data_IF_806780006488
#
_entry.id   IF_806780006488
#
_cell.length_a   1.000
_cell.length_b   1.000
_cell.length_c   1.000
_cell.angle_alpha   90.00
_cell.angle_beta   90.00
_cell.angle_gamma   90.00
#
_symmetry.space_group_name_H-M   'P 1'
#
loop_
_entity.id
_entity.type
_entity.pdbx_description
1 polymer ?
#
# COMPACT_ATOMS: atom_id res chain seq x y z
N UNK A 1 -75.19 -29.04 22.90
CA UNK A 1 -74.39 -28.29 23.43
C UNK A 1 -72.76 -28.38 23.16
N UNK A 2 -72.46 -26.88 22.44
CA UNK A 2 -71.77 -26.66 22.03
C UNK A 2 -70.36 -27.28 22.63
N UNK A 3 -69.23 -27.77 21.64
CA UNK A 3 -67.83 -27.42 21.74
C UNK A 3 -67.07 -27.18 20.63
N UNK A 4 -66.91 -26.48 20.35
CA UNK A 4 -65.55 -25.95 18.89
C UNK A 4 -64.32 -26.32 19.34
N UNK A 5 -63.56 -27.29 19.45
CA UNK A 5 -62.14 -26.92 19.47
C UNK A 5 -61.65 -26.46 18.09
N UNK A 6 -61.15 -25.39 18.60
CA UNK A 6 -59.64 -25.00 17.34
C UNK A 6 -58.68 -24.85 18.17
N UNK A 7 -58.17 -25.73 17.65
CA UNK A 7 -56.33 -25.75 18.30
C UNK A 7 -55.60 -25.12 17.18
N UNK A 8 -54.82 -24.10 17.32
CA UNK A 8 -53.62 -23.51 17.21
C UNK A 8 -52.38 -23.91 16.16
N UNK A 9 -53.23 -23.43 14.70
CA UNK A 9 -51.25 -23.47 13.95
C UNK A 9 -50.72 -22.51 13.73
N UNK A 10 -49.61 -22.11 14.97
CA UNK A 10 -48.81 -20.80 15.22
C UNK A 10 -47.56 -20.68 15.48
N UNK A 11 -47.07 -22.18 15.26
CA UNK A 11 -45.44 -22.25 15.89
C UNK A 11 -44.70 -22.57 14.42
N UNK A 12 -45.31 -22.81 13.28
CA UNK A 12 -44.45 -23.09 12.21
C UNK A 12 -43.85 -21.87 11.12
N UNK A 13 -44.16 -20.62 11.28
CA UNK A 13 -43.43 -19.27 10.82
C UNK A 13 -42.24 -18.67 11.21
N UNK A 14 -41.87 -19.71 12.63
CA UNK A 14 -40.67 -18.98 13.27
C UNK A 14 -39.41 -19.65 12.82
N UNK A 15 -39.93 -21.10 12.39
CA UNK A 15 -38.45 -21.80 12.15
C UNK A 15 -38.21 -21.86 10.80
N UNK A 16 -39.43 -21.67 9.83
CA UNK A 16 -39.47 -21.48 8.45
C UNK A 16 -38.45 -20.34 8.38
N UNK A 17 -38.43 -19.07 9.24
CA UNK A 17 -37.95 -17.65 8.66
C UNK A 17 -36.58 -18.06 9.27
N UNK A 18 -36.07 -18.70 10.00
CA UNK A 18 -34.83 -18.86 10.93
C UNK A 18 -34.15 -19.92 9.38
N UNK A 19 -34.79 -20.56 8.80
CA UNK A 19 -34.65 -21.70 7.88
C UNK A 19 -34.15 -20.66 6.69
N UNK A 20 -34.80 -20.14 6.43
CA UNK A 20 -34.66 -19.05 5.50
C UNK A 20 -33.58 -18.18 5.36
N UNK A 21 -33.45 -17.31 6.51
CA UNK A 21 -32.20 -16.37 7.24
C UNK A 21 -30.94 -17.42 6.78
N UNK A 22 -30.52 -18.49 7.60
CA UNK A 22 -29.29 -19.14 7.22
C UNK A 22 -29.17 -19.52 5.62
N UNK A 23 -30.23 -19.96 4.93
CA UNK A 23 -30.04 -20.43 3.15
C UNK A 23 -29.49 -18.46 2.58
N UNK A 24 -30.19 -17.50 3.68
CA UNK A 24 -29.31 -16.04 2.89
C UNK A 24 -27.91 -16.00 3.04
N UNK A 25 -27.85 -15.97 4.08
CA UNK A 25 -26.60 -15.89 4.78
C UNK A 25 -25.43 -16.89 4.43
N UNK A 26 -25.77 -18.03 4.16
CA UNK A 26 -25.29 -19.07 3.25
C UNK A 26 -24.62 -18.82 2.08
N UNK A 27 -25.87 -18.27 1.39
CA UNK A 27 -25.75 -17.69 -0.33
C UNK A 27 -25.03 -16.37 -0.60
N UNK A 28 -25.01 -15.62 0.50
CA UNK A 28 -24.30 -14.28 0.71
C UNK A 28 -22.54 -14.92 0.35
N UNK A 29 -22.74 -15.93 1.64
CA UNK A 29 -21.27 -16.13 1.55
C UNK A 29 -20.50 -16.64 0.90
N UNK A 30 -20.94 -17.97 -0.41
CA UNK A 30 -20.91 -18.35 -1.16
C UNK A 30 -20.46 -16.94 -2.34
N UNK A 31 -21.52 -16.07 -2.56
CA UNK A 31 -21.31 -14.79 -3.40
C UNK A 31 -20.05 -14.62 -3.35
N UNK A 32 -20.02 -13.69 -2.07
CA UNK A 32 -18.61 -12.91 -1.93
C UNK A 32 -17.62 -13.81 -1.84
N UNK A 33 -17.20 -15.10 -1.16
CA UNK A 33 -16.10 -15.65 -1.57
C UNK A 33 -15.89 -15.94 -3.24
N UNK A 34 -16.72 -16.46 -3.95
CA UNK A 34 -16.55 -16.15 -5.06
C UNK A 34 -15.91 -14.79 -6.05
N UNK A 35 -16.58 -13.68 -5.74
CA UNK A 35 -16.39 -12.56 -5.95
C UNK A 35 -15.12 -11.81 -5.44
N UNK A 36 -14.72 -12.37 -4.31
CA UNK A 36 -13.20 -11.95 -3.51
C UNK A 36 -12.21 -12.61 -4.37
N UNK A 37 -12.44 -13.23 -5.58
CA UNK A 37 -11.24 -13.77 -6.09
C UNK A 37 -10.93 -13.07 -7.98
N UNK A 38 -12.65 -12.80 -8.38
CA UNK A 38 -12.68 -12.20 -9.50
C UNK A 38 -12.37 -10.60 -9.19
N UNK A 39 -12.75 -10.21 -8.00
CA UNK A 39 -13.09 -8.97 -7.86
C UNK A 39 -14.17 -8.07 -8.35
N UNK A 40 -14.04 -6.59 -8.53
CA UNK A 40 -14.60 -5.75 -9.67
C UNK A 40 -14.04 -4.39 -9.66
N UNK A 41 -14.46 -4.00 -10.61
CA UNK A 41 -13.94 -2.51 -11.00
C UNK A 41 -15.08 -1.31 -10.67
N UNK A 42 -14.36 -0.39 -10.93
CA UNK A 42 -15.37 1.00 -10.68
C UNK A 42 -16.16 1.42 -11.64
N UNK A 43 -17.44 1.60 -11.68
CA UNK A 43 -18.72 1.62 -11.97
C UNK A 43 -19.69 0.15 -12.12
N UNK A 44 -18.85 -1.38 -11.66
CA UNK A 44 -19.54 -2.28 -11.87
C UNK A 44 -20.72 -2.24 -10.85
N UNK A 45 -21.70 -3.19 -11.10
CA UNK A 45 -22.60 -3.28 -9.90
C UNK A 45 -22.57 -4.68 -8.92
N UNK A 46 -22.99 -4.67 -7.93
CA UNK A 46 -23.30 -5.72 -7.27
C UNK A 46 -24.36 -6.34 -7.09
N UNK A 47 -24.20 -7.39 -8.19
CA UNK A 47 -25.56 -8.40 -8.65
C UNK A 47 -26.00 -9.46 -7.77
N UNK A 48 -25.90 -9.39 -6.48
CA UNK A 48 -26.85 -10.10 -5.57
C UNK A 48 -27.48 -11.13 -5.91
N UNK A 49 -27.42 -12.52 -5.46
CA UNK A 49 -28.09 -13.45 -5.67
C UNK A 49 -29.49 -13.52 -5.39
N UNK A 50 -30.31 -14.31 -6.48
CA UNK A 50 -32.13 -13.89 -6.45
C UNK A 50 -32.62 -14.19 -4.84
N UNK A 51 -31.76 -15.71 -4.16
CA UNK A 51 -32.17 -15.76 -3.00
C UNK A 51 -32.24 -14.88 -1.81
N UNK A 52 -31.18 -13.44 -2.07
CA UNK A 52 -31.11 -12.62 -1.43
C UNK A 52 -32.12 -11.89 -2.11
N UNK A 53 -32.03 -11.06 -2.94
CA UNK A 53 -33.18 -9.98 -3.68
C UNK A 53 -34.38 -10.64 -3.57
N UNK A 54 -34.89 -11.73 -3.81
CA UNK A 54 -36.36 -12.03 -3.51
C UNK A 54 -37.29 -11.60 -1.78
N UNK A 55 -36.32 -12.18 -0.86
CA UNK A 55 -36.59 -12.28 0.26
C UNK A 55 -36.58 -10.98 0.97
N UNK A 56 -35.99 -9.95 0.39
CA UNK A 56 -35.40 -8.33 1.02
C UNK A 56 -36.34 -7.41 0.45
N UNK A 57 -36.39 -6.44 1.77
CA UNK A 57 -37.03 -5.24 1.15
C UNK A 57 -36.15 -4.18 1.77
N UNK A 58 -34.75 -3.92 1.88
CA UNK A 58 -33.34 -3.17 1.63
C UNK A 58 -32.19 -4.00 1.85
N UNK A 59 -31.40 -3.83 1.01
CA UNK A 59 -30.12 -4.33 1.11
C UNK A 59 -28.97 -2.63 1.52
N UNK A 60 -28.35 -2.86 2.25
CA UNK A 60 -26.97 -1.60 2.27
C UNK A 60 -25.66 -2.17 2.50
N UNK A 61 -24.51 -1.34 1.68
CA UNK A 61 -22.84 -1.99 2.23
C UNK A 61 -23.03 -0.76 3.69
N UNK A 62 -22.15 -1.27 4.70
CA UNK A 62 -21.55 -0.23 5.18
C UNK A 62 -20.06 -0.47 5.21
N UNK A 63 -19.23 0.55 5.81
CA UNK A 63 -17.46 0.65 5.61
C UNK A 63 -17.26 1.65 6.56
N UNK A 64 -16.90 1.15 7.64
CA UNK A 64 -16.44 1.90 9.37
C UNK A 64 -17.61 2.80 9.18
N UNK A 65 -18.02 4.36 9.39
CA UNK A 65 -18.69 5.07 9.66
C UNK A 65 -19.61 5.46 8.31
N UNK A 66 -19.33 4.83 7.00
CA UNK A 66 -20.34 5.10 5.93
C UNK A 66 -21.41 3.93 5.44
N UNK A 67 -22.03 4.47 4.90
CA UNK A 67 -23.47 3.69 4.63
C UNK A 67 -23.44 3.93 3.43
N UNK A 68 -24.35 3.01 2.07
CA UNK A 68 -24.85 3.21 1.00
C UNK A 68 -25.88 1.77 0.41
N UNK A 69 -26.63 2.15 -0.23
CA UNK A 69 -27.80 1.23 -0.65
C UNK A 69 -27.35 1.57 -2.47
N UNK A 70 -26.96 2.48 -2.73
CA UNK A 70 -26.13 2.30 -3.94
C UNK A 70 -25.26 0.98 -4.11
N UNK A 71 -25.68 -0.03 -4.73
CA UNK A 71 -24.99 -0.92 -5.11
C UNK A 71 -24.20 -1.18 -6.58
N UNK A 72 -23.49 0.71 -6.93
CA UNK A 72 -22.68 0.18 -7.64
C UNK A 72 -21.19 0.65 -6.86
N UNK A 73 -20.30 -0.06 -7.86
CA UNK A 73 -18.75 0.20 -6.83
C UNK A 73 -18.53 1.42 -7.15
N UNK A 74 -18.82 2.87 -6.53
CA UNK A 74 -18.19 3.70 -6.60
C UNK A 74 -17.36 4.49 -6.22
N UNK A 75 -16.50 5.06 -6.52
CA UNK A 75 -14.78 5.51 -6.20
C UNK A 75 -14.87 6.76 -4.69
N UNK A 76 -16.51 6.79 -4.66
CA UNK A 76 -16.82 7.93 -3.42
C UNK A 76 -16.99 7.48 -2.29
N UNK A 77 -17.20 5.51 -2.62
CA UNK A 77 -17.52 5.23 -1.40
C UNK A 77 -16.45 3.81 -1.04
N UNK A 78 -15.82 3.38 -2.03
CA UNK A 78 -14.57 2.43 -2.41
C UNK A 78 -13.67 2.97 -2.94
N UNK A 79 -12.63 2.07 -2.36
CA UNK A 79 -10.94 2.50 -2.94
C UNK A 79 -10.74 1.20 -4.05
N UNK A 80 -9.80 1.49 -4.49
CA UNK A 80 -8.98 0.40 -5.26
C UNK A 80 -8.34 -0.71 -4.06
N UNK A 81 -8.06 -2.05 -4.28
CA UNK A 81 -7.69 -2.91 -3.40
C UNK A 81 -9.04 -3.38 -2.79
N UNK A 82 -9.07 -4.28 -1.49
CA UNK A 82 -9.64 -5.13 -0.24
C UNK A 82 -10.29 -3.85 0.47
N UNK A 83 -11.95 -4.25 -0.01
CA UNK A 83 -12.95 -3.45 1.20
C UNK A 83 -13.19 -3.82 2.02
N UNK A 84 -12.98 -3.80 3.09
CA UNK A 84 -13.78 -4.44 4.30
C UNK A 84 -15.35 -3.94 4.20
N UNK A 85 -16.28 -4.23 4.33
CA UNK A 85 -17.56 -3.93 4.19
C UNK A 85 -18.43 -5.01 5.16
N UNK A 86 -19.77 -4.29 5.58
CA UNK A 86 -20.86 -5.25 6.28
C UNK A 86 -22.13 -4.80 5.41
N UNK A 87 -22.54 -6.11 4.88
CA UNK A 87 -23.82 -6.02 4.30
C UNK A 87 -24.62 -6.31 5.28
N UNK A 88 -26.09 -5.04 5.13
CA UNK A 88 -27.07 -4.90 5.94
C UNK A 88 -27.76 -5.11 5.20
N UNK A 89 -28.84 -5.80 5.91
CA UNK A 89 -29.92 -6.85 4.71
C UNK A 89 -31.26 -7.13 5.57
N UNK A 90 -32.34 -6.18 5.55
CA UNK A 90 -33.32 -6.02 5.83
C UNK A 90 -34.39 -7.05 5.34
N UNK A 91 -34.74 -7.87 6.06
CA UNK A 91 -35.93 -9.10 5.34
C UNK A 91 -37.01 -8.64 5.21
N UNK A 92 -38.19 -9.46 4.31
CA UNK A 92 -39.08 -9.09 4.11
C UNK A 92 -40.23 -9.07 5.35
N UNK A 93 -39.36 -9.92 6.31
CA UNK A 93 -40.14 -10.35 7.67
C UNK A 93 -40.00 -9.33 9.02
N UNK A 94 -39.04 -8.31 8.63
CA UNK A 94 -38.63 -7.13 9.26
C UNK A 94 -37.43 -7.38 10.58
N UNK A 95 -36.29 -8.63 10.15
CA UNK A 95 -35.34 -9.01 11.05
C UNK A 95 -34.29 -8.26 10.00
N UNK A 96 -33.21 -8.40 10.93
CA UNK A 96 -31.93 -7.57 10.09
C UNK A 96 -30.85 -8.79 10.36
N UNK A 97 -30.50 -8.97 9.28
CA UNK A 97 -28.70 -9.75 9.01
C UNK A 97 -27.74 -9.03 8.31
N UNK A 98 -26.73 -9.17 9.24
CA UNK A 98 -25.26 -8.60 8.63
C UNK A 98 -24.26 -9.62 8.14
N UNK A 99 -23.71 -9.46 7.60
CA UNK A 99 -22.37 -10.33 7.40
C UNK A 99 -21.14 -9.81 6.48
N UNK A 100 -20.40 -9.96 7.58
CA UNK A 100 -18.93 -9.54 6.88
C UNK A 100 -18.27 -9.86 5.68
N UNK A 101 -17.97 -8.84 4.94
CA UNK A 101 -16.92 -9.32 3.55
C UNK A 101 -16.19 -8.47 2.69
N UNK A 102 -15.34 -8.97 2.21
CA UNK A 102 -14.05 -8.17 1.51
C UNK A 102 -14.81 -8.41 0.19
N UNK A 103 -14.70 -6.77 -0.35
CA UNK A 103 -15.15 -6.32 -2.12
C UNK A 103 -13.58 -6.07 -2.46
N UNK A 104 -13.06 -6.81 -3.03
CA UNK A 104 -11.84 -6.26 -3.90
C UNK A 104 -12.16 -5.93 -5.11
N UNK A 105 -11.84 -4.98 -5.07
CA UNK A 105 -11.63 -3.88 -6.44
C UNK A 105 -9.95 -3.74 -7.50
N UNK A 106 -10.33 -3.60 -8.70
CA UNK A 106 -9.04 -4.11 -9.49
C UNK A 106 -9.28 -2.63 -10.46
N UNK A 107 -7.71 -2.25 -10.49
CA UNK A 107 -7.65 -1.30 -11.67
C UNK A 107 -8.74 -2.04 -13.23
N UNK A 108 -9.16 -1.08 -13.71
CA UNK A 108 -9.57 -0.91 -15.25
C UNK A 108 -8.18 -0.90 -16.46
N UNK A 109 -7.46 -0.65 -15.97
CA UNK A 109 -5.90 0.12 -16.49
C UNK A 109 -5.24 -1.39 -16.32
N UNK A 110 -4.63 -1.76 -17.26
CA UNK A 110 -3.73 -3.29 -17.45
C UNK A 110 -2.42 -2.38 -17.76
N UNK A 111 -1.53 -3.10 -16.37
CA UNK A 111 -0.16 -2.38 -15.89
C UNK A 111 0.67 -2.66 -17.26
N UNK A 112 1.64 -2.32 -17.97
CA UNK A 112 2.60 -2.73 -19.32
C UNK A 112 3.76 -2.31 -18.44
N UNK A 113 4.32 -3.71 -18.79
CA UNK A 113 5.87 -4.40 -18.57
C UNK A 113 6.60 -3.19 -19.21
N UNK A 114 7.19 -2.41 -18.65
CA UNK A 114 8.21 -1.13 -19.16
C UNK A 114 9.91 -1.75 -19.54
N UNK A 115 10.28 -1.48 -21.02
CA UNK A 115 11.18 -2.21 -21.32
C UNK A 115 12.37 -1.38 -20.35
N UNK A 116 13.75 -1.65 -20.30
CA UNK A 116 14.77 -0.50 -19.76
C UNK A 116 16.30 -1.21 -20.38
N UNK A 117 17.01 -0.17 -20.23
CA UNK A 117 18.45 -0.89 -20.17
C UNK A 117 19.08 0.03 -19.39
N UNK A 118 19.89 -0.76 -18.95
CA UNK A 118 21.16 -0.62 -17.78
C UNK A 118 22.53 0.24 -18.60
N UNK A 119 22.59 1.34 -18.22
CA UNK A 119 23.45 1.83 -18.75
C UNK A 119 24.79 2.70 -18.21
N UNK A 120 24.75 2.43 -16.97
CA UNK A 120 25.78 2.73 -16.11
C UNK A 120 25.50 1.67 -14.64
N UNK A 121 26.81 1.28 -14.19
CA UNK A 121 26.78 0.95 -12.55
C UNK A 121 28.13 1.66 -12.01
N UNK A 122 27.11 1.93 -10.87
CA UNK A 122 28.25 2.75 -9.46
C UNK A 122 28.44 1.84 -8.39
N UNK A 123 29.53 2.32 -7.87
CA UNK A 123 30.07 1.65 -6.47
C UNK A 123 28.67 1.68 -5.40
N UNK A 124 28.23 0.36 -5.14
CA UNK A 124 27.72 0.81 -3.55
C UNK A 124 28.12 -0.17 -2.23
N UNK A 125 28.31 -0.08 -1.23
CA UNK A 125 28.80 -0.84 0.13
C UNK A 125 28.33 -1.55 0.42
N UNK A 126 28.47 -2.91 0.31
CA UNK A 126 27.07 -4.48 0.43
C UNK A 126 27.31 -4.40 2.05
N UNK A 127 27.93 -3.48 2.64
CA UNK A 127 27.55 -3.37 4.06
C UNK A 127 26.20 -2.57 4.63
N UNK A 128 25.87 -1.90 3.69
CA UNK A 128 24.96 -1.34 3.59
C UNK A 128 23.53 -1.52 3.50
N UNK A 129 22.33 -1.64 4.48
CA UNK A 129 20.91 -2.26 4.58
C UNK A 129 20.27 -1.28 4.02
N UNK A 130 20.03 -0.50 2.73
CA UNK A 130 19.69 0.44 2.71
C UNK A 130 18.10 0.73 2.62
N UNK A 131 16.97 1.48 3.12
CA UNK A 131 15.70 1.33 3.18
C UNK A 131 15.37 3.04 2.76
N UNK A 132 16.45 3.86 2.33
CA UNK A 132 15.50 5.08 1.39
C UNK A 132 16.93 5.34 0.53
N UNK A 133 16.36 5.84 -0.35
CA UNK A 133 17.93 6.27 -1.27
C UNK A 133 17.04 7.60 -2.41
N UNK A 134 17.49 8.35 -1.90
CA UNK A 134 17.70 10.10 -2.66
C UNK A 134 18.68 10.52 -3.27
N UNK A 135 18.71 10.76 -5.13
CA UNK A 135 19.98 11.76 -5.38
C UNK A 135 19.31 13.13 -5.88
N UNK A 136 20.58 13.90 -5.44
CA UNK A 136 20.53 15.27 -5.87
C UNK A 136 21.84 15.70 -6.78
N UNK A 137 21.50 16.15 -7.87
CA UNK A 137 22.89 16.00 -9.05
C UNK A 137 23.59 14.57 -8.67
N UNK A 138 24.98 14.82 -8.07
CA UNK A 138 25.76 13.85 -7.47
C UNK A 138 26.01 13.25 -6.43
N UNK A 139 25.14 14.21 -5.49
CA UNK A 139 24.79 13.59 -4.48
C UNK A 139 24.33 12.48 -4.12
N UNK A 140 23.64 11.55 -3.21
CA UNK A 140 23.68 10.50 -2.37
C UNK A 140 23.42 10.80 -1.27
N UNK A 141 21.59 10.64 -0.72
CA UNK A 141 21.30 10.57 0.23
C UNK A 141 20.37 9.09 0.78
N UNK A 142 21.63 8.22 1.74
CA UNK A 142 20.98 6.96 2.14
C UNK A 142 20.63 6.84 3.63
N UNK A 143 19.75 6.11 3.47
CA UNK A 143 19.37 5.58 4.90
C UNK A 143 19.01 3.94 4.82
N UNK A 144 20.11 4.09 6.23
CA UNK A 144 20.33 2.44 6.22
C UNK A 144 19.72 1.83 7.41
N UNK A 145 18.97 0.91 7.48
CA UNK A 145 18.13 -0.02 8.90
C UNK A 145 19.12 -0.85 9.09
N UNK A 146 19.40 -1.04 10.36
CA UNK A 146 19.90 -2.00 11.14
C UNK A 146 19.91 -2.23 12.67
N UNK A 147 19.10 -2.90 13.28
CA UNK A 147 19.86 -2.91 14.64
C UNK A 147 21.60 -2.77 15.48
N UNK A 148 21.24 -1.88 15.68
CA UNK A 148 22.91 -0.84 16.37
C UNK A 148 23.86 -0.38 14.87
N UNK A 149 22.90 -0.11 14.00
CA UNK A 149 24.10 0.42 12.38
C UNK A 149 23.08 1.11 12.09
N UNK A 150 21.74 1.66 11.98
CA UNK A 150 21.16 2.07 11.52
C UNK A 150 21.90 3.75 11.33
N UNK A 151 21.86 4.72 10.00
CA UNK A 151 22.18 5.64 9.72
C UNK A 151 21.52 6.30 8.83
N UNK A 152 21.72 7.86 8.61
CA UNK A 152 21.57 8.75 7.43
C UNK A 152 23.06 8.98 6.80
N UNK A 153 23.46 8.55 5.83
CA UNK A 153 24.67 9.33 4.98
C UNK A 153 24.71 9.81 3.86
N UNK A 154 25.38 10.65 3.45
CA UNK A 154 25.43 11.57 2.23
C UNK A 154 27.25 11.13 1.93
N UNK A 155 26.84 10.95 0.59
CA UNK A 155 27.95 10.83 -0.63
C UNK A 155 27.94 11.24 -2.12
N UNK A 156 29.03 11.00 -2.93
CA UNK A 156 29.19 11.11 -4.29
C UNK A 156 28.71 9.90 -4.97
N UNK A 157 27.73 9.75 -5.88
CA UNK A 157 27.41 8.90 -6.98
C UNK A 157 28.37 8.39 -7.57
N UNK A 158 29.01 7.04 -7.36
CA UNK A 158 30.43 6.84 -7.88
C UNK A 158 31.47 6.62 -6.58
N UNK A 159 30.86 6.74 -5.32
CA UNK A 159 31.90 6.33 -4.60
C UNK A 159 31.14 5.56 -3.56
N UNK A 160 31.88 4.60 -2.61
CA UNK A 160 31.02 4.33 -1.71
C UNK A 160 31.41 4.15 -0.45
N UNK A 161 31.82 5.63 -0.18
CA UNK A 161 32.42 6.08 1.10
C UNK A 161 32.21 7.30 1.51
N UNK A 162 31.46 7.19 2.82
CA UNK A 162 30.21 8.22 3.48
C UNK A 162 30.93 9.58 3.59
N UNK A 163 31.05 10.89 2.88
CA UNK A 163 31.19 11.99 3.48
C UNK A 163 31.02 12.64 4.87
N UNK A 164 29.63 12.47 4.99
CA UNK A 164 28.68 12.90 6.26
C UNK A 164 27.85 11.32 6.69
N UNK A 165 28.12 11.01 8.13
CA UNK A 165 27.10 10.37 8.84
C UNK A 165 27.01 10.87 9.92
N UNK A 166 25.73 10.40 9.92
CA UNK A 166 24.27 10.67 11.03
C UNK A 166 24.47 9.12 11.51
N UNK A 167 24.44 8.96 12.93
CA UNK A 167 24.66 7.32 13.27
C UNK A 167 23.15 7.98 13.92
N UNK A 168 21.91 6.51 14.03
CA UNK A 168 20.89 6.17 15.25
C UNK A 168 21.39 6.50 16.36
N UNK A 169 20.69 6.77 16.96
CA UNK A 169 20.51 5.48 18.65
C UNK A 169 20.17 3.90 18.21
N UNK A 170 21.35 3.15 19.43
CA UNK A 170 21.01 1.53 19.00
C UNK A 170 19.85 0.95 18.41
N UNK A 171 19.00 1.40 19.40
CA UNK A 171 17.46 0.92 19.10
C UNK A 171 16.22 1.26 18.13
N UNK A 172 17.10 2.25 17.22
CA UNK A 172 15.99 2.48 16.21
C UNK A 172 16.59 2.30 14.82
N UNK A 173 15.77 1.64 13.89
CA UNK A 173 15.92 1.05 12.66
C UNK A 173 15.40 1.82 11.85
N UNK A 174 16.91 2.70 11.25
CA UNK A 174 15.90 3.66 10.05
C UNK A 174 15.11 2.84 8.83
N UNK A 175 14.65 3.76 7.85
CA UNK A 175 13.66 3.04 7.20
C UNK A 175 13.94 4.13 6.10
N UNK A 176 12.39 4.58 4.80
CA UNK A 176 12.95 5.62 3.87
C UNK A 176 13.09 6.68 4.27
N UNK A 177 13.59 7.42 3.45
CA UNK A 177 13.89 8.69 3.36
C UNK A 177 13.62 9.53 2.47
N UNK A 178 13.45 10.88 2.22
CA UNK A 178 13.45 11.78 1.13
C UNK A 178 13.55 13.28 1.53
N UNK A 179 13.83 13.84 0.28
CA UNK A 179 14.34 15.30 0.37
C UNK A 179 12.96 16.29 0.32
N UNK A 180 12.41 17.15 1.13
CA UNK A 180 12.03 18.46 0.83
C UNK A 180 12.38 19.62 1.09
N UNK A 181 12.82 20.28 0.32
CA UNK A 181 13.39 21.58 -0.15
C UNK A 181 15.03 21.64 1.02
N UNK A 182 15.54 22.47 2.34
CA UNK A 182 16.72 22.41 2.82
C UNK A 182 16.72 21.00 3.86
N UNK A 183 15.31 20.17 4.13
CA UNK A 183 15.62 19.02 4.79
C UNK A 183 15.14 17.58 4.35
N UNK A 184 15.92 16.52 5.21
CA UNK A 184 15.67 15.46 4.81
C UNK A 184 14.57 15.25 5.65
N UNK A 185 14.02 13.99 5.66
CA UNK A 185 13.08 13.49 6.11
C UNK A 185 13.40 12.00 6.58
N UNK A 186 12.97 11.51 7.61
CA UNK A 186 12.94 9.41 8.07
C UNK A 186 12.62 9.13 8.57
N UNK A 187 11.76 8.06 8.23
CA UNK A 187 11.23 7.28 8.93
C UNK A 187 12.30 6.30 9.85
N UNK A 188 11.26 5.88 11.00
CA UNK A 188 11.59 4.37 11.48
C UNK A 188 10.38 3.18 11.10
N UNK A 189 11.39 2.16 11.56
CA UNK A 189 10.60 0.87 11.35
C UNK A 189 9.49 0.92 12.04
N UNK A 190 9.54 0.29 13.21
CA UNK A 190 8.88 0.32 14.58
C UNK A 190 8.49 0.68 15.68
N UNK A 191 9.31 2.28 15.82
CA UNK A 191 9.56 3.26 16.71
C UNK A 191 8.32 4.08 16.63
N UNK A 192 7.64 4.13 15.78
CA UNK A 192 6.72 5.30 15.48
C UNK A 192 6.74 6.92 16.04
N UNK A 193 8.54 7.00 14.57
CA UNK A 193 8.59 8.67 15.15
C UNK A 193 9.52 8.57 13.41
N UNK A 194 9.26 9.51 13.39
CA UNK A 194 9.94 9.91 11.61
C UNK A 194 11.41 11.04 12.54
N UNK A 195 12.32 11.85 11.92
CA UNK A 195 13.76 12.19 11.99
C UNK A 195 13.24 13.47 11.12
N UNK A 196 13.56 14.57 11.26
CA UNK A 196 14.26 15.59 10.24
C UNK A 196 15.30 15.86 10.38
N UNK A 197 16.12 16.31 9.31
CA UNK A 197 17.74 16.88 9.43
C UNK A 197 18.10 17.70 8.51
N UNK A 198 18.96 18.92 8.81
CA UNK A 198 19.28 19.52 7.96
C UNK A 198 20.08 18.83 6.38
N UNK A 199 19.59 19.00 5.72
CA UNK A 199 20.15 18.30 4.25
C UNK A 199 21.66 18.60 4.25
N UNK A 200 22.29 19.44 3.92
CA UNK A 200 23.64 20.11 4.34
C UNK A 200 24.33 19.32 5.29
N UNK A 201 24.14 19.21 6.49
CA UNK A 201 25.00 18.75 7.76
C UNK A 201 24.65 17.35 7.95
N UNK A 202 23.20 17.13 7.86
CA UNK A 202 22.53 15.62 8.31
C UNK A 202 22.45 16.06 9.93
N UNK A 203 22.18 16.99 10.73
CA UNK A 203 22.31 17.34 11.73
C UNK A 203 20.79 17.04 11.98
N UNK A 204 20.22 16.38 12.64
CA UNK A 204 19.10 16.13 13.44
C UNK A 204 18.51 17.58 14.08
N UNK A 205 17.59 18.04 13.26
CA UNK A 205 16.53 19.37 13.16
C UNK A 205 15.61 18.90 14.79
N UNK A 206 14.88 17.72 14.70
CA UNK A 206 13.36 17.71 15.27
C UNK A 206 13.03 16.22 14.92
N UNK A 207 12.22 15.57 15.64
CA UNK A 207 11.21 14.41 15.34
C UNK A 207 10.14 14.91 15.94
N UNK A 208 9.22 13.78 14.84
CA UNK A 208 7.45 13.86 14.69
C UNK A 208 7.07 12.28 15.15
N UNK A 209 5.67 11.67 15.55
CA UNK A 209 5.32 10.82 15.55
C UNK A 209 4.54 10.54 14.43
N UNK A 210 4.89 9.25 13.82
CA UNK A 210 4.19 8.76 13.11
C UNK A 210 2.30 8.49 13.40
N UNK A 211 1.75 8.96 12.25
CA UNK A 211 0.38 9.18 11.89
C UNK A 211 -0.53 7.69 12.49
N UNK A 212 -1.20 7.69 13.98
CA UNK A 212 -1.76 6.38 13.80
C UNK A 212 -1.87 5.38 13.24
N UNK A 213 -2.99 5.62 11.90
CA UNK A 213 -3.55 4.53 10.92
C UNK A 213 -1.74 4.02 10.47
N UNK A 214 -0.37 4.40 10.81
CA UNK A 214 0.48 4.08 10.03
C UNK A 214 1.54 2.96 11.09
N UNK A 215 1.06 2.00 10.57
CA UNK A 215 1.59 0.58 11.56
C UNK A 215 3.29 0.73 11.60
N UNK A 216 3.85 1.03 10.57
CA UNK A 216 5.18 1.08 10.31
C UNK A 216 5.89 1.80 9.65
N UNK A 217 6.96 2.56 9.64
CA UNK A 217 7.69 3.23 8.83
C UNK A 217 8.34 2.51 7.71
N UNK A 218 7.68 2.29 6.29
CA UNK A 218 8.74 1.79 5.70
C UNK A 218 9.15 2.72 4.35
N UNK A 219 8.50 2.75 3.06
CA UNK A 219 9.11 4.09 1.99
C UNK A 219 8.73 5.72 2.59
N UNK A 220 9.82 6.42 1.58
CA UNK A 220 9.08 8.10 1.70
C UNK A 220 9.29 8.49 1.03
N UNK A 221 8.88 9.21 0.26
CA UNK A 221 9.09 10.12 -0.90
C UNK A 221 8.43 11.42 -0.83
N UNK A 222 8.39 12.67 -1.98
CA UNK A 222 7.80 13.71 -1.97
C UNK A 222 7.37 14.27 -3.21
N UNK A 223 6.16 14.53 -3.24
CA UNK A 223 5.94 15.25 -4.51
C UNK A 223 5.71 16.75 -4.62
N UNK A 224 6.45 17.41 -4.06
CA UNK A 224 6.44 18.79 -4.37
C UNK A 224 5.33 19.32 -3.02
N UNK A 225 4.65 18.95 -2.46
CA UNK A 225 3.78 19.30 -1.67
C UNK A 225 3.44 18.08 -0.38
N UNK A 226 2.89 17.19 -0.41
CA UNK A 226 2.93 16.25 0.40
C UNK A 226 4.34 15.18 0.78
N UNK A 227 4.69 15.04 1.68
CA UNK A 227 5.66 13.66 2.17
C UNK A 227 4.82 12.25 1.66
N UNK A 228 4.62 11.13 1.38
CA UNK A 228 4.34 10.12 0.77
C UNK A 228 5.06 9.32 1.29
N UNK A 229 4.04 8.14 2.59
CA UNK A 229 4.69 6.94 3.09
C UNK A 229 4.17 5.91 3.00
N UNK A 230 4.99 4.59 2.80
CA UNK A 230 4.39 3.27 2.57
C UNK A 230 4.89 2.34 4.41
N UNK A 231 3.91 1.62 4.36
CA UNK A 231 4.22 0.37 5.74
C UNK A 231 3.92 -0.66 5.54
N UNK A 232 4.03 -0.90 4.15
CA UNK A 232 3.81 -2.93 3.68
C UNK A 232 2.62 -2.67 3.21
N UNK A 233 1.79 -2.27 3.67
CA UNK A 233 0.33 -2.60 3.62
C UNK A 233 0.63 -1.98 1.73
N UNK A 234 -1.09 -1.95 1.42
CA UNK A 234 -1.09 -1.50 -0.34
C UNK A 234 -1.38 0.22 -0.56
N UNK A 235 -1.22 0.80 1.01
CA UNK A 235 -1.71 1.68 0.90
C UNK A 235 -0.21 3.02 0.56
N UNK A 236 -0.49 4.28 0.33
CA UNK A 236 0.05 5.33 -0.14
C UNK A 236 -0.44 6.01 0.93
N UNK A 237 0.42 6.76 1.98
CA UNK A 237 -0.25 7.37 3.11
C UNK A 237 0.05 9.07 2.65
N UNK A 238 -0.30 9.90 2.34
CA UNK A 238 -0.03 11.06 1.93
C UNK A 238 0.33 12.67 3.33
N UNK A 239 1.57 12.94 3.86
CA UNK A 239 1.25 13.31 4.85
C UNK A 239 1.50 14.73 4.76
N UNK A 240 1.02 15.89 5.50
CA UNK A 240 1.46 17.27 5.50
C UNK A 240 2.89 17.45 5.90
N UNK A 241 3.61 18.23 5.18
CA UNK A 241 4.96 18.17 4.87
C UNK A 241 5.43 19.08 6.29
N UNK A 242 4.26 20.07 6.50
CA UNK A 242 4.87 21.34 7.45
C UNK A 242 4.17 20.39 8.96
N UNK A 243 3.53 18.97 9.01
CA UNK A 243 2.84 18.08 9.92
C UNK A 243 2.81 17.04 9.85
N UNK A 244 4.19 16.39 9.50
CA UNK A 244 3.99 14.57 9.17
C UNK A 244 2.90 14.03 9.94
N UNK A 245 2.77 14.11 10.95
CA UNK A 245 2.14 13.44 11.86
C UNK A 245 0.53 13.22 11.59
N UNK A 246 0.30 14.02 10.66
CA UNK A 246 -1.45 14.41 9.88
C UNK A 246 -1.20 13.83 8.39
N UNK A 247 -2.15 13.02 8.33
CA UNK A 247 -2.58 12.27 6.93
C UNK A 247 -3.56 13.21 6.45
N UNK A 248 -3.42 13.19 5.09
CA UNK A 248 -3.95 14.46 3.97
C UNK A 248 -4.99 13.62 3.56
N UNK A 249 -4.67 12.49 2.87
CA UNK A 249 -5.22 11.52 2.10
C UNK A 249 -4.13 9.82 2.41
N UNK A 250 -5.33 8.84 1.94
CA UNK A 250 -4.94 7.36 1.67
C UNK A 250 -5.23 7.45 0.58
N UNK A 251 -4.21 6.30 -0.41
CA UNK A 251 -4.76 5.86 -1.82
C UNK A 251 -3.60 4.36 -1.62
N UNK A 252 -5.05 3.74 -2.17
CA UNK A 252 -4.99 2.29 -2.53
C UNK A 252 -4.24 1.81 -3.47
N UNK A 253 -3.37 0.92 -3.64
CA UNK A 253 -2.76 0.33 -4.48
C UNK A 253 -3.14 -0.71 -5.64
N UNK A 254 -3.71 -0.67 -6.54
CA UNK A 254 -3.76 -2.45 -7.19
C UNK A 254 -3.88 -2.31 -8.78
N UNK A 255 -3.41 -3.07 -9.49
CA UNK A 255 -3.26 -3.05 -10.83
C UNK A 255 -4.69 -3.81 -11.09
N UNK A 256 -4.57 -4.91 -12.64
CA UNK A 256 -5.75 -5.20 -12.91
C UNK A 256 -6.02 -6.62 -12.61
N UNK A 257 -5.15 -7.01 -11.52
CA UNK A 257 -5.17 -8.59 -11.59
C UNK A 257 -5.04 -8.58 -9.93
N UNK A 258 -4.04 -7.75 -9.51
CA UNK A 258 -3.64 -7.92 -8.13
C UNK A 258 -3.72 -6.49 -7.07
N UNK A 259 -3.77 -6.24 -6.13
CA UNK A 259 -3.46 -5.67 -5.34
C UNK A 259 -2.17 -6.19 -4.86
N UNK A 260 -1.50 -4.55 -4.50
CA UNK A 260 0.04 -4.94 -4.20
C UNK A 260 -0.38 -4.23 -2.94
N UNK A 261 0.78 -5.33 -2.05
CA UNK A 261 0.82 -5.12 -0.69
C UNK A 261 3.00 -5.16 -0.52
N UNK A 262 3.35 -5.25 0.29
CA UNK A 262 4.78 -4.91 0.43
C UNK A 262 5.29 -3.96 -0.09
N UNK A 263 4.52 -2.89 -0.34
CA UNK A 263 4.83 -1.54 -1.23
C UNK A 263 6.28 -1.21 0.52
N UNK A 264 7.34 -0.87 -0.85
CA UNK A 264 8.34 -0.73 0.16
C UNK A 264 8.83 0.62 0.12
N UNK A 265 10.21 0.64 -0.83
CA UNK A 265 10.62 2.12 -1.20
C UNK A 265 10.38 2.47 -1.94
N UNK A 266 10.11 4.31 -1.74
CA UNK A 266 9.29 5.27 -3.15
C UNK A 266 9.80 6.08 -3.70
N UNK A 267 9.74 6.16 -4.75
CA UNK A 267 10.42 7.65 -5.30
C UNK A 267 9.41 8.12 -6.21
N UNK A 268 9.03 9.38 -5.97
CA UNK A 268 8.55 10.59 -7.27
C UNK A 268 8.81 11.47 -8.31
N UNK A 269 8.61 10.92 -9.48
CA UNK A 269 8.81 11.18 -10.15
C UNK A 269 8.38 11.63 -11.59
N UNK A 270 8.52 12.66 -12.34
CA UNK A 270 7.11 13.12 -13.76
C UNK A 270 6.41 12.85 -13.40
N UNK A 271 5.53 12.75 -11.70
CA UNK A 271 3.70 12.71 -12.23
C UNK A 271 3.52 11.38 -11.59
N UNK A 272 4.58 10.62 -11.22
CA UNK A 272 4.47 9.05 -11.27
C UNK A 272 5.12 9.00 -9.40
N UNK A 273 4.37 7.76 -8.54
CA UNK A 273 5.11 7.27 -7.77
C UNK A 273 6.00 5.99 -7.98
N UNK A 274 7.12 5.75 -8.15
CA UNK A 274 7.99 4.14 -8.12
C UNK A 274 8.00 3.87 -6.82
N UNK A 275 7.15 2.50 -6.74
CA UNK A 275 7.66 1.75 -5.53
C UNK A 275 8.35 0.35 -5.58
N UNK A 276 9.19 -0.06 -4.91
CA UNK A 276 9.63 -1.31 -4.76
C UNK A 276 8.76 -2.17 -3.96
N UNK A 277 8.55 -3.97 -4.59
CA UNK A 277 7.25 -4.07 -3.39
C UNK A 277 8.87 -5.54 -2.82
N UNK A 278 8.75 -5.60 -1.82
CA UNK A 278 9.84 -6.45 -0.92
C UNK A 278 9.27 -7.76 -0.89
N UNK A 279 10.34 -8.38 -1.63
CA UNK A 279 10.94 -9.80 -2.25
C UNK A 279 10.47 -9.88 -3.31
N UNK A 280 9.92 -9.06 -3.89
CA UNK A 280 9.79 -9.16 -5.41
C UNK A 280 10.32 -8.10 -6.06
N UNK A 281 10.80 -8.98 -7.81
CA UNK A 281 12.02 -8.14 -8.53
C UNK A 281 11.76 -7.77 -9.36
N UNK A 282 10.48 -6.30 -8.33
CA UNK A 282 9.94 -5.26 -9.11
C UNK A 282 9.92 -3.84 -8.97
N UNK A 283 9.39 -2.92 -10.18
CA UNK A 283 9.62 -1.73 -9.23
C UNK A 283 7.79 -1.59 -10.48
N UNK A 284 6.72 -0.83 -9.61
CA UNK A 284 5.48 -0.42 -9.88
C UNK A 284 5.93 1.22 -10.39
N UNK A 285 5.45 1.57 -11.58
CA UNK A 285 4.89 3.04 -11.92
C UNK A 285 3.61 3.07 -11.52
N UNK A 286 3.17 3.90 -10.22
CA UNK A 286 1.90 4.06 -9.81
C UNK A 286 1.73 5.25 -9.83
N UNK A 287 -0.13 5.47 -10.54
CA UNK A 287 -0.79 6.91 -10.34
C UNK A 287 -0.98 7.62 -9.25
N UNK A 288 -0.64 8.76 -8.72
CA UNK A 288 -0.75 8.73 -6.96
C UNK A 288 -2.01 9.61 -6.71
N UNK A 289 -2.74 10.01 -7.77
CA UNK A 289 -4.26 9.78 -7.58
C UNK A 289 -5.21 8.81 -7.99
N UNK A 290 -4.76 8.14 -8.16
CA UNK A 290 -5.75 7.03 -8.03
C UNK A 290 -5.34 5.49 -7.57
N UNK A 291 -4.20 5.57 -7.41
CA UNK A 291 -3.42 4.04 -6.99
C UNK A 291 -3.55 3.25 -8.21
N UNK A 292 -3.56 3.48 -9.29
CA UNK A 292 -3.56 2.65 -10.48
C UNK A 292 -2.00 2.23 -10.69
N UNK A 293 -1.92 0.69 -10.68
CA UNK A 293 -0.68 0.15 -11.11
C UNK A 293 -0.57 0.41 -12.81
N UNK A 294 0.18 1.71 -13.43
CA UNK A 294 0.18 2.18 -14.94
C UNK A 294 1.47 1.00 -15.59
N UNK A 295 2.19 0.62 -15.11
CA UNK A 295 3.24 -0.39 -15.90
C UNK A 295 4.22 -0.73 -14.60
N UNK A 296 5.21 -1.87 -14.74
CA UNK A 296 6.08 -2.39 -13.78
C UNK A 296 7.47 -2.74 -14.49
N UNK A 297 8.44 -2.60 -14.05
CA UNK A 297 9.89 -2.93 -14.48
C UNK A 297 9.95 -4.78 -13.80
N UNK A 298 10.57 -5.08 -15.01
CA UNK A 298 11.06 -6.75 -14.32
C UNK A 298 12.82 -6.68 -13.76
N UNK A 299 13.33 -6.54 -12.59
CA UNK A 299 14.79 -6.92 -12.55
C UNK A 299 14.64 -8.27 -12.02
N UNK A 300 14.15 -9.42 -12.16
CA UNK A 300 14.19 -10.51 -11.46
C UNK A 300 15.81 -11.14 -12.42
N UNK A 301 16.19 -10.79 -13.02
CA UNK A 301 17.90 -11.91 -13.39
C UNK A 301 18.83 -10.07 -12.76
N UNK A 302 18.80 -9.25 -12.60
CA UNK A 302 19.51 -8.10 -11.87
C UNK A 302 19.33 -8.60 -10.48
N UNK A 303 18.36 -8.89 -9.74
CA UNK A 303 18.51 -9.36 -8.43
C UNK A 303 18.27 -10.83 -7.95
N UNK A 304 18.72 -11.69 -8.89
CA UNK A 304 19.09 -12.98 -8.85
C UNK A 304 20.92 -12.38 -8.90
N UNK A 305 21.45 -11.98 -9.49
CA UNK A 305 22.72 -11.67 -9.88
C UNK A 305 23.26 -11.25 -8.39
N UNK A 306 22.66 -10.44 -7.76
CA UNK A 306 23.09 -9.76 -6.71
C UNK A 306 22.73 -10.15 -5.14
N UNK A 307 21.78 -11.21 -5.43
CA UNK A 307 21.39 -11.64 -4.08
C UNK A 307 22.91 -12.42 -3.47
N UNK A 308 23.47 -13.07 -4.04
CA UNK A 308 24.51 -13.63 -3.44
C UNK A 308 24.03 -14.85 -2.57
N UNK A 309 22.72 -15.79 -2.77
CA UNK A 309 22.54 -16.92 -2.09
C UNK A 309 21.52 -16.17 -0.40
N UNK A 310 21.36 -15.00 -0.35
CA UNK A 310 20.99 -14.27 0.51
C UNK A 310 19.36 -13.80 0.32
N UNK A 311 18.14 -14.15 1.04
CA UNK A 311 17.16 -13.19 0.76
C UNK A 311 16.80 -12.30 1.27
N UNK A 312 17.40 -11.66 2.17
CA UNK A 312 17.34 -10.32 2.48
C UNK A 312 18.15 -8.86 1.52
N UNK A 313 19.01 -9.96 0.54
CA UNK A 313 19.78 -9.36 -0.63
C UNK A 313 18.76 -8.65 -1.38
N UNK A 314 17.65 -8.28 -1.34
CA UNK A 314 16.32 -8.05 -2.22
C UNK A 314 16.94 -6.13 -2.92
N UNK A 315 16.06 -6.27 -4.23
CA UNK A 315 15.78 -4.82 -4.60
C UNK A 315 15.13 -4.00 -3.65
N UNK A 316 15.82 -2.90 -3.19
CA UNK A 316 15.08 -1.45 -2.58
C UNK A 316 15.98 -0.37 -2.97
N UNK A 317 15.49 0.69 -3.12
CA UNK A 317 16.38 1.98 -3.55
C UNK A 317 16.12 2.47 -4.77
N UNK A 318 15.30 3.56 -5.09
CA UNK A 318 15.03 3.86 -6.35
C UNK A 318 15.18 5.71 -6.02
N UNK A 319 16.30 6.16 -6.99
CA UNK A 319 16.30 7.39 -7.06
C UNK A 319 15.64 7.98 -8.89
N UNK A 320 15.90 9.11 -9.00
CA UNK A 320 16.62 9.39 -9.97
C UNK A 320 17.49 10.49 -10.76
N UNK A 321 18.31 10.78 -11.39
CA UNK A 321 19.48 11.63 -12.25
C UNK A 321 19.12 11.88 -13.94
N UNK A 322 18.21 13.33 -13.74
CA UNK A 322 17.25 13.38 -14.70
C UNK A 322 16.36 12.47 -14.92
N UNK A 323 16.45 12.21 -16.32
CA UNK A 323 15.14 10.64 -16.95
C UNK A 323 15.39 9.49 -16.44
N UNK A 324 16.99 9.19 -16.28
CA UNK A 324 17.25 8.22 -15.62
C UNK A 324 16.95 7.46 -14.92
N UNK A 325 16.55 6.42 -14.45
CA UNK A 325 16.24 5.70 -13.09
C UNK A 325 17.77 5.18 -12.15
N UNK A 326 18.00 5.21 -11.31
CA UNK A 326 18.43 4.42 -10.36
C UNK A 326 18.15 3.84 -9.59
N UNK A 327 18.78 2.51 -9.64
CA UNK A 327 18.34 1.16 -8.43
C UNK A 327 19.20 0.45 -7.89
N UNK A 328 19.34 0.23 -6.61
CA UNK A 328 20.13 -0.58 -6.07
C UNK A 328 19.41 -1.65 -4.99
N UNK A 329 19.76 -2.36 -3.88
CA UNK A 329 19.38 -3.28 -2.95
C UNK A 329 20.26 -3.36 -2.13
N UNK A 330 19.58 -4.00 -0.67
CA UNK A 330 20.07 -4.22 0.31
C UNK A 330 21.44 -5.15 0.30
N UNK A 331 21.85 -4.59 0.90
CA UNK A 331 23.54 -5.42 0.57
C UNK A 331 24.63 -5.78 -0.83
N UNK A 332 23.26 -4.80 -1.50
CA UNK A 332 24.26 -4.91 -3.20
C UNK A 332 25.46 -4.06 -3.37
N UNK A 333 26.20 -4.78 -3.76
CA UNK A 333 27.47 -4.12 -4.47
C UNK A 333 27.89 -2.81 -5.33
N UNK A 334 26.51 -2.48 -6.13
CA UNK A 334 26.25 -1.91 -7.00
C UNK A 334 24.72 -0.79 -7.17
N UNK A 335 25.19 0.74 -7.68
CA UNK A 335 23.67 0.50 -7.67
C UNK A 335 23.84 1.13 -9.34
N UNK A 336 22.55 0.73 -10.04
CA UNK A 336 22.53 0.40 -11.47
C UNK A 336 21.93 1.93 -12.32
N UNK A 337 22.53 2.37 -13.23
CA UNK A 337 21.34 3.05 -14.26
C UNK A 337 21.10 2.57 -15.32
N UNK A 338 19.86 3.16 -14.70
CA UNK A 338 18.60 2.61 -16.08
C UNK A 338 17.94 3.59 -16.80
N UNK A 339 18.12 3.21 -18.60
CA UNK A 339 17.09 4.02 -19.00
C UNK A 339 15.87 2.97 -20.04
N UNK A 340 14.94 3.80 -19.66
CA UNK A 340 13.75 3.73 -20.23
C UNK A 340 12.78 4.62 -21.12
N UNK A 341 11.94 4.42 -22.31
CA UNK A 341 11.48 4.90 -23.11
C UNK A 341 10.02 4.92 -23.01
#
# INVERSE_FOLDING_TARGET
MKRNINIGFAAFLLLASCSNNEKMLDSLADYNNAKEEKGYHFGDKIELPEEITENTESIAVSQGDKETTDLTINPKFFTLGDNNVIFIIKTKGGEVLNQDATINIFSKIKEQDIPYKIIADYPHDPKNFIEGFVVEGNTVYESDGMNNASQLIKYTLGSSAPKIVARQPAEIFSEGCTIAEDKIYQLTYRNKLGFIYDKNTLKKISEFPLPNIIGEGWGLTYDGKNLIATDGTKNLYFLDVDNPSKVVKTVCVAGSKNIYDQLNELEYHNGFIYANVWHKPVILKINPKTGDVVGKFDFTQLTKENSRGDSEHVLNGIAFKGENMLITGKNWPKIYEISFQ
#
